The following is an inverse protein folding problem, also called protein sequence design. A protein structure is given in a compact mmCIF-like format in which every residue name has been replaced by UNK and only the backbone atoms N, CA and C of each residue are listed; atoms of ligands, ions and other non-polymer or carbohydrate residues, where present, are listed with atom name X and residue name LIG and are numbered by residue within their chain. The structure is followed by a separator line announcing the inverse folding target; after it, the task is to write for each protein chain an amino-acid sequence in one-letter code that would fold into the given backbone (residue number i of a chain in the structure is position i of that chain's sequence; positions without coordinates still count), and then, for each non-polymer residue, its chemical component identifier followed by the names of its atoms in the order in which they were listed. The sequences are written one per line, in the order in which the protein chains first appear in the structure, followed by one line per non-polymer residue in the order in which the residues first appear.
data_IF_350699524564
#
_entry.id   IF_350699524564
#
_cell.length_a   1.000
_cell.length_b   1.000
_cell.length_c   1.000
_cell.angle_alpha   90.00
_cell.angle_beta   90.00
_cell.angle_gamma   90.00
#
_symmetry.space_group_name_H-M   'P 1'
#
loop_
_entity.id
_entity.type
_entity.pdbx_description
1 polymer ?
#
# COMPACT_ATOMS: atom_id res chain seq x y z
N UNK A 1 17.37 6.05 -28.09
CA UNK A 1 16.73 5.16 -27.46
C UNK A 1 17.36 4.06 -29.01
N UNK A 2 18.30 3.17 -28.34
CA UNK A 2 19.34 2.27 -29.12
C UNK A 2 18.87 0.84 -29.37
N UNK A 3 17.33 0.46 -29.73
CA UNK A 3 17.31 -0.80 -30.10
C UNK A 3 15.70 -0.65 -30.61
N UNK A 4 15.06 0.43 -31.10
CA UNK A 4 13.99 1.08 -31.60
C UNK A 4 12.24 -0.01 -30.55
N UNK A 5 13.09 -1.27 -30.36
CA UNK A 5 11.88 -1.87 -29.36
C UNK A 5 11.43 -1.59 -28.12
N UNK A 6 10.45 -1.33 -27.17
CA UNK A 6 10.01 -1.09 -25.93
C UNK A 6 10.50 -2.21 -25.45
N UNK A 7 11.23 -1.35 -24.12
CA UNK A 7 11.95 -2.25 -23.03
C UNK A 7 11.03 -2.98 -22.43
N UNK A 8 11.32 -3.88 -22.34
CA UNK A 8 10.19 -5.48 -21.81
C UNK A 8 10.87 -5.44 -20.07
N UNK A 9 10.12 -4.44 -18.53
CA UNK A 9 10.84 -4.88 -17.64
C UNK A 9 10.05 -6.16 -17.61
N UNK A 10 10.59 -6.98 -16.61
CA UNK A 10 10.12 -8.71 -16.29
C UNK A 10 9.83 -8.46 -14.85
N UNK A 11 9.88 -7.42 -13.98
CA UNK A 11 9.88 -7.07 -12.71
C UNK A 11 10.53 -5.48 -12.06
N UNK A 12 9.03 -4.73 -11.88
CA UNK A 12 9.41 -3.29 -11.15
C UNK A 12 9.83 -3.26 -9.50
N UNK A 13 10.73 -2.89 -9.49
CA UNK A 13 10.96 -3.11 -7.89
C UNK A 13 11.57 -1.78 -7.21
N UNK A 14 10.97 -1.75 -5.85
CA UNK A 14 11.32 0.19 -5.75
C UNK A 14 9.88 0.56 -5.61
N UNK A 15 9.90 1.94 -4.67
CA UNK A 15 8.36 2.49 -4.87
C UNK A 15 8.16 3.46 -6.62
N UNK A 16 7.52 2.93 -6.57
CA UNK A 16 5.67 2.79 -6.20
C UNK A 16 5.09 1.26 -5.97
N UNK A 17 5.81 0.36 -6.17
CA UNK A 17 5.70 -0.88 -6.28
C UNK A 17 5.09 -2.21 -5.28
N UNK A 18 3.81 -2.48 -5.42
CA UNK A 18 2.87 -3.44 -4.30
C UNK A 18 4.19 -4.72 -3.71
N UNK A 19 5.21 -4.64 -4.22
CA UNK A 19 5.82 -6.18 -3.48
C UNK A 19 6.97 -5.01 -2.94
N UNK A 20 7.53 -3.48 -2.85
CA UNK A 20 8.36 -3.48 -2.48
C UNK A 20 7.59 -2.80 -0.97
N UNK A 21 6.44 -2.81 -0.85
CA UNK A 21 6.31 -2.36 0.68
C UNK A 21 5.81 -3.53 1.24
N UNK A 22 4.95 -4.36 0.71
CA UNK A 22 5.32 -5.98 0.83
C UNK A 22 6.23 -6.47 1.81
N UNK A 23 7.22 -6.35 0.66
CA UNK A 23 8.32 -6.66 1.44
C UNK A 23 8.92 -5.74 2.86
N UNK A 24 8.49 -4.51 3.16
CA UNK A 24 8.93 -3.36 3.81
C UNK A 24 8.25 -3.71 5.11
N UNK A 25 6.49 -4.23 4.78
CA UNK A 25 6.05 -4.70 6.21
C UNK A 25 6.67 -6.02 6.56
N UNK A 26 6.58 -6.64 6.36
CA UNK A 26 7.85 -8.28 6.45
C UNK A 26 9.16 -7.94 7.16
N UNK A 27 9.83 -7.04 6.90
CA UNK A 27 10.99 -6.32 7.65
C UNK A 27 10.14 -6.12 9.01
N UNK A 28 9.15 -4.94 8.89
CA UNK A 28 9.01 -4.32 9.85
C UNK A 28 8.66 -5.25 11.06
N UNK A 29 7.53 -5.87 10.60
CA UNK A 29 6.76 -7.62 11.65
C UNK A 29 7.90 -8.11 12.33
N UNK A 30 9.28 -8.59 11.25
CA UNK A 30 10.07 -9.35 11.83
C UNK A 30 11.11 -8.51 13.03
N UNK A 31 11.05 -7.61 12.61
CA UNK A 31 11.80 -6.55 13.76
C UNK A 31 10.62 -6.30 15.25
N UNK A 32 9.93 -6.42 14.74
CA UNK A 32 8.75 -6.19 16.13
C UNK A 32 9.32 -7.25 17.13
N UNK A 33 8.86 -8.50 15.97
CA UNK A 33 9.08 -10.18 16.81
C UNK A 33 10.09 -9.96 17.23
N UNK A 34 11.35 -9.52 16.85
CA UNK A 34 12.67 -9.16 17.56
C UNK A 34 13.30 -8.68 18.95
N UNK A 35 11.97 -7.13 18.85
CA UNK A 35 11.96 -6.38 20.10
C UNK A 35 10.59 -7.18 21.19
N UNK A 36 10.53 -8.46 21.21
CA UNK A 36 9.04 -8.97 21.81
C UNK A 36 7.96 -8.82 21.67
N UNK A 37 7.48 -8.38 20.53
CA UNK A 37 6.15 -7.59 20.53
C UNK A 37 5.67 -8.88 19.26
N UNK A 38 4.64 -9.33 20.36
CA UNK A 38 3.94 -10.94 19.89
C UNK A 38 2.99 -10.68 19.51
N UNK A 39 2.26 -9.35 19.00
CA UNK A 39 0.97 -9.23 18.33
C UNK A 39 1.42 -8.58 16.94
N UNK A 40 0.46 -8.72 16.09
CA UNK A 40 0.98 -7.80 14.76
C UNK A 40 0.53 -6.08 14.95
N UNK A 41 1.67 -5.69 14.11
CA UNK A 41 1.18 -4.21 13.88
C UNK A 41 -0.07 -4.02 13.26
N UNK A 42 -0.79 -3.33 14.15
CA UNK A 42 -2.14 -2.27 13.63
C UNK A 42 -1.76 -1.52 12.53
N UNK A 43 -1.18 -0.52 12.39
CA UNK A 43 -1.17 0.29 11.49
C UNK A 43 0.04 0.77 11.60
N UNK A 44 0.39 1.05 9.73
CA UNK A 44 1.99 1.40 9.84
C UNK A 44 1.54 2.77 9.19
N UNK A 45 2.80 3.55 9.32
CA UNK A 45 2.54 5.08 8.41
C UNK A 45 3.80 5.15 7.99
N UNK A 46 3.46 5.35 6.30
CA UNK A 46 4.21 5.72 5.35
C UNK A 46 4.64 7.30 5.21
N UNK A 47 5.72 8.15 5.27
CA UNK A 47 6.02 9.29 5.84
C UNK A 47 6.97 9.01 4.44
N UNK A 48 6.66 10.18 3.47
CA UNK A 48 7.28 10.63 2.42
C UNK A 48 6.93 11.93 1.71
N UNK A 49 7.60 12.21 0.88
CA UNK A 49 7.93 13.41 -0.04
C UNK A 49 7.33 13.57 -1.19
N UNK A 50 7.18 12.14 -1.99
CA UNK A 50 6.87 12.10 -3.20
C UNK A 50 4.97 11.73 -3.30
N UNK A 51 4.36 12.07 -4.28
CA UNK A 51 2.97 12.09 -4.60
C UNK A 51 2.98 10.81 -5.37
N UNK A 52 4.02 10.33 -6.17
CA UNK A 52 4.17 9.43 -7.52
C UNK A 52 4.62 8.28 -6.68
N UNK A 53 5.28 7.79 -6.11
CA UNK A 53 6.08 7.29 -5.43
C UNK A 53 5.54 6.61 -3.60
N UNK A 54 5.82 7.42 -2.88
CA UNK A 54 5.58 7.14 -1.23
C UNK A 54 4.16 6.90 -1.22
N UNK A 55 3.18 7.95 -1.46
CA UNK A 55 1.91 8.57 -0.94
C UNK A 55 1.48 6.96 -2.29
N UNK A 56 1.30 7.17 -3.37
CA UNK A 56 1.02 6.16 -3.98
C UNK A 56 1.14 4.79 -4.07
N UNK A 57 2.43 4.44 -3.79
CA UNK A 57 2.84 3.05 -3.26
C UNK A 57 1.84 2.58 -2.16
N UNK A 58 1.99 3.39 -1.05
CA UNK A 58 1.43 3.17 0.21
C UNK A 58 -0.29 3.06 0.62
N UNK A 59 -0.56 3.71 -0.48
CA UNK A 59 -2.01 3.82 -0.70
C UNK A 59 -2.61 2.37 -1.51
N UNK A 60 -1.93 2.46 -2.50
CA UNK A 60 -1.74 0.46 -3.25
C UNK A 60 -1.84 -0.37 -1.82
N UNK A 61 -0.94 -0.35 -1.23
CA UNK A 61 -0.94 -1.54 -0.33
C UNK A 61 -1.40 -1.38 0.56
N UNK A 62 -2.05 0.06 1.09
CA UNK A 62 -3.36 0.07 1.95
C UNK A 62 -4.59 -0.82 1.17
N UNK A 63 -5.20 -0.72 -0.46
CA UNK A 63 -5.98 -1.43 -0.39
C UNK A 63 -5.85 -2.56 -0.49
N UNK A 64 -4.31 -3.11 -0.56
CA UNK A 64 -4.35 -4.60 -0.89
C UNK A 64 -4.47 -5.19 1.01
N UNK A 65 -4.03 -4.68 2.10
CA UNK A 65 -4.10 -5.13 3.33
C UNK A 65 -6.00 -5.25 3.94
N UNK A 66 -6.63 -3.95 2.94
CA UNK A 66 -7.91 -4.01 3.03
C UNK A 66 -9.26 -5.26 2.37
N UNK A 67 -8.69 -5.24 1.04
CA UNK A 67 -9.05 -6.29 0.52
C UNK A 67 -8.41 -7.93 0.91
N UNK A 68 -7.84 -7.89 1.53
CA UNK A 68 -6.99 -9.09 2.79
C UNK A 68 -7.87 -9.33 3.81
N UNK A 69 -7.92 -8.07 4.15
CA UNK A 69 -9.28 -8.81 5.96
C UNK A 69 -10.56 -9.07 5.43
N UNK A 70 -10.68 -7.96 4.13
CA UNK A 70 -12.17 -8.59 3.73
C UNK A 70 -12.56 -9.97 3.36
N UNK A 71 -11.45 -10.18 2.80
CA UNK A 71 -11.27 -11.84 1.59
C UNK A 71 -11.37 -12.50 3.34
N UNK A 72 -10.59 -12.84 4.50
CA UNK A 72 -10.27 -13.41 5.59
C UNK A 72 -12.22 -13.57 5.96
N UNK A 73 -12.07 -12.09 6.67
CA UNK A 73 -13.58 -12.34 7.02
C UNK A 73 -14.91 -12.66 6.44
N UNK A 74 -15.12 -12.67 4.96
CA UNK A 74 -15.97 -13.44 4.15
C UNK A 74 -15.49 -14.92 4.42
N UNK A 75 -14.68 -15.49 4.23
CA UNK A 75 -14.37 -17.02 4.29
C UNK A 75 -14.38 -17.32 6.11
N UNK A 76 -14.55 -16.56 6.53
CA UNK A 76 -14.95 -17.05 8.29
C UNK A 76 -16.66 -16.92 8.30
N UNK A 77 -17.42 -16.02 7.62
CA UNK A 77 -18.59 -15.62 7.79
C UNK A 77 -19.28 -17.21 6.81
N UNK A 78 -18.58 -17.51 5.84
CA UNK A 78 -19.07 -18.30 4.90
C UNK A 78 -18.77 -20.14 5.76
N UNK A 79 -18.10 -19.78 6.84
CA UNK A 79 -18.26 -21.04 7.45
C UNK A 79 -19.05 -21.32 8.70
N UNK A 80 -19.31 -19.75 8.92
CA UNK A 80 -20.80 -20.07 9.98
C UNK A 80 -22.10 -19.95 9.43
N UNK A 81 -22.37 -19.59 7.98
CA UNK A 81 -23.10 -19.65 7.36
C UNK A 81 -23.53 -20.88 6.19
N UNK A 82 -23.26 -22.06 6.55
CA UNK A 82 -23.64 -22.85 5.71
C UNK A 82 -24.80 -23.56 6.48
N UNK A 83 -25.79 -23.20 6.56
CA UNK A 83 -26.98 -23.21 6.18
C UNK A 83 -27.45 -21.63 5.37
N UNK A 84 -28.04 -21.87 3.77
CA UNK A 84 -28.69 -21.43 3.13
C UNK A 84 -28.43 -20.25 2.07
N UNK A 85 -28.26 -20.45 1.03
CA UNK A 85 -28.74 -19.92 -0.23
C UNK A 85 -27.24 -19.18 -1.11
N UNK A 86 -27.14 -20.03 -2.07
CA UNK A 86 -26.69 -19.75 -3.76
C UNK A 86 -27.22 -18.27 -3.87
N UNK A 87 -26.55 -17.32 -3.82
CA UNK A 87 -26.94 -15.74 -4.32
C UNK A 87 -25.29 -15.54 -5.21
N UNK A 88 -24.63 -15.28 -6.53
CA UNK A 88 -23.85 -14.99 -7.16
C UNK A 88 -23.96 -13.08 -6.76
N UNK A 89 -23.08 -12.90 -6.45
CA UNK A 89 -22.40 -11.09 -6.96
C UNK A 89 -21.45 -10.96 -7.70
N UNK A 90 -21.46 -11.01 -8.63
CA UNK A 90 -20.23 -10.38 -9.87
C UNK A 90 -20.39 -9.07 -9.15
N UNK A 91 -19.10 -8.61 -8.36
CA UNK A 91 -19.02 -7.55 -8.54
C UNK A 91 -17.48 -7.21 -9.10
N UNK A 92 -17.83 -6.62 -10.15
CA UNK A 92 -16.63 -5.89 -10.93
C UNK A 92 -16.00 -5.00 -10.33
N UNK A 93 -14.75 -5.54 -9.83
CA UNK A 93 -13.43 -4.85 -10.19
C UNK A 93 -12.54 -5.48 -11.05
N UNK A 94 -11.91 -4.40 -12.11
CA UNK A 94 -11.64 -4.89 -13.04
C UNK A 94 -10.08 -5.71 -12.57
N UNK A 95 -10.24 -6.44 -12.89
CA UNK A 95 -8.81 -7.60 -12.50
C UNK A 95 -7.36 -7.09 -13.58
N UNK A 96 -7.62 -5.98 -13.93
CA UNK A 96 -6.73 -5.66 -15.45
C UNK A 96 -6.01 -4.43 -14.80
N UNK A 97 -6.05 -3.76 -13.19
CA UNK A 97 -5.62 -3.03 -12.50
C UNK A 97 -4.50 -3.38 -11.59
N UNK A 98 -4.66 -4.76 -11.28
CA UNK A 98 -3.67 -5.73 -10.55
C UNK A 98 -2.64 -5.84 -11.39
N UNK A 99 -1.03 -5.11 -11.46
CA UNK A 99 -0.23 -5.41 -11.79
C UNK A 99 0.75 -6.30 -10.43
N UNK A 100 0.80 -7.85 -10.69
CA UNK A 100 1.35 -9.27 -10.57
C UNK A 100 0.92 -9.26 -9.31
N UNK A 101 -0.71 -9.57 -9.18
CA UNK A 101 -1.21 -10.45 -8.37
C UNK A 101 -0.35 -11.77 -7.35
N UNK A 102 -0.25 -12.56 -8.50
CA UNK A 102 0.88 -13.63 -8.57
C UNK A 102 1.78 -13.59 -7.54
N UNK A 103 3.02 -12.64 -7.62
CA UNK A 103 4.07 -12.50 -7.03
C UNK A 103 3.66 -12.01 -5.50
N UNK A 104 2.70 -11.47 -5.13
CA UNK A 104 2.41 -11.52 -3.53
C UNK A 104 2.28 -12.09 -3.35
N UNK A 105 0.92 -13.17 -3.91
CA UNK A 105 0.50 -14.73 -3.33
C UNK A 105 0.96 -15.60 -3.34
N UNK A 106 2.28 -15.58 -4.55
CA UNK A 106 3.42 -16.38 -3.92
C UNK A 106 4.27 -16.17 -2.71
N UNK A 107 4.50 -15.30 -2.41
CA UNK A 107 5.14 -14.91 -1.57
C UNK A 107 4.03 -14.96 -0.08
N UNK A 108 3.04 -14.29 -0.45
CA UNK A 108 2.07 -14.77 1.10
C UNK A 108 1.72 -15.96 1.39
N UNK A 109 1.87 -17.12 0.45
CA UNK A 109 1.33 -18.92 0.44
C UNK A 109 2.79 -19.38 1.48
N UNK A 110 3.47 -18.80 1.84
CA UNK A 110 4.65 -19.30 3.23
C UNK A 110 3.88 -18.90 4.44
N UNK A 111 3.99 -19.33 5.39
CA UNK A 111 2.64 -20.26 6.75
C UNK A 111 3.68 -19.23 7.48
N UNK A 112 4.79 -18.57 6.93
CA UNK A 112 5.20 -17.61 8.11
C UNK A 112 4.74 -16.28 8.17
N UNK A 113 3.41 -15.63 7.41
CA UNK A 113 3.12 -14.17 6.71
C UNK A 113 1.97 -14.41 8.00
N UNK A 114 1.75 -14.49 9.66
CA UNK A 114 0.88 -14.34 10.48
C UNK A 114 0.51 -13.32 10.58
N UNK A 115 1.45 -11.67 10.71
CA UNK A 115 1.65 -10.81 11.32
C UNK A 115 1.53 -9.59 10.20
N UNK A 116 0.52 -9.50 9.43
CA UNK A 116 -0.14 -8.82 8.32
C UNK A 116 -0.92 -7.30 8.80
N UNK A 117 0.22 -6.45 8.79
CA UNK A 117 -0.61 -5.13 8.98
C UNK A 117 -1.96 -5.06 9.32
N UNK A 118 -2.53 -4.17 9.77
CA UNK A 118 -4.14 -4.09 9.32
C UNK A 118 -4.52 -3.10 8.44
N UNK A 119 -3.73 -2.26 8.49
CA UNK A 119 -3.84 -0.72 7.58
C UNK A 119 -2.17 0.02 7.27
N UNK A 120 -1.76 0.67 6.31
CA UNK A 120 -1.45 1.52 6.05
C UNK A 120 -1.71 2.94 5.32
N UNK A 121 -1.48 3.97 6.24
CA UNK A 121 -1.67 5.32 6.21
C UNK A 121 -0.34 6.31 5.99
N UNK A 122 -0.86 6.85 4.61
CA UNK A 122 0.55 7.78 4.10
C UNK A 122 0.47 9.27 4.48
N UNK A 123 1.70 9.33 4.79
CA UNK A 123 1.95 11.01 5.27
C UNK A 123 2.86 11.91 4.31
N UNK A 124 2.25 12.93 3.62
CA UNK A 124 2.85 13.59 2.78
C UNK A 124 3.23 14.68 4.02
N UNK A 125 5.14 14.59 3.53
CA UNK A 125 5.65 16.07 3.62
C UNK A 125 6.80 17.11 2.61
N UNK A 126 6.39 18.32 2.99
CA UNK A 126 6.80 19.85 2.08
C UNK A 126 8.25 19.66 2.00
N UNK A 127 9.33 19.26 2.81
CA UNK A 127 10.23 19.05 2.54
C UNK A 127 11.24 18.90 1.15
N UNK A 128 10.52 18.09 0.74
CA UNK A 128 11.24 17.55 -0.52
C UNK A 128 10.69 17.82 -1.92
N UNK A 129 10.44 16.67 -2.99
CA UNK A 129 10.08 16.81 -4.25
C UNK A 129 8.54 17.40 -4.37
N UNK A 130 7.88 17.22 -3.12
CA UNK A 130 6.72 17.77 -3.08
C UNK A 130 6.91 18.98 -2.30
N UNK A 131 6.37 20.46 -2.95
CA UNK A 131 6.58 21.87 -2.63
C UNK A 131 4.95 22.11 -2.48
N UNK A 132 4.17 22.66 -1.58
CA UNK A 132 3.02 22.93 -1.62
C UNK A 132 2.89 23.97 -2.63
N UNK A 133 3.57 25.31 -2.53
CA UNK A 133 3.13 26.18 -3.36
C UNK A 133 3.35 25.89 -5.35
N UNK A 134 4.43 24.69 -5.60
CA UNK A 134 4.57 24.94 -7.50
C UNK A 134 3.62 23.20 -7.59
N UNK A 135 3.04 22.56 -6.90
CA UNK A 135 2.78 21.44 -6.90
C UNK A 135 1.28 21.18 -7.15
N UNK A 136 1.21 21.42 -9.47
CA UNK A 136 0.05 21.31 -9.69
C UNK A 136 -0.16 19.70 -9.70
N UNK A 137 -1.69 19.66 -9.09
CA UNK A 137 -2.34 18.65 -8.83
C UNK A 137 -3.37 18.07 -10.06
N UNK A 138 -3.55 19.61 -11.01
CA UNK A 138 -3.87 19.14 -12.91
C UNK A 138 -2.97 18.99 -13.22
N UNK A 139 -1.73 19.02 -13.18
CA UNK A 139 -0.66 18.61 -14.21
C UNK A 139 -0.60 17.15 -14.20
N UNK A 140 -0.78 16.60 -15.64
CA UNK A 140 -1.01 15.40 -15.94
C UNK A 140 0.08 14.66 -15.87
N UNK A 141 1.37 14.98 -15.32
CA UNK A 141 2.81 14.88 -15.60
C UNK A 141 2.51 13.37 -15.04
N UNK A 142 2.26 12.33 -15.22
CA UNK A 142 2.54 10.93 -15.06
C UNK A 142 4.08 10.46 -15.23
N UNK A 143 4.77 11.25 -14.41
CA UNK A 143 5.95 10.57 -14.11
C UNK A 143 5.86 8.79 -13.45
N UNK A 144 5.40 8.68 -13.80
CA UNK A 144 4.60 6.68 -13.40
C UNK A 144 5.01 6.38 -14.26
N UNK A 145 5.63 4.74 -14.67
CA UNK A 145 6.37 3.51 -15.35
C UNK A 145 4.97 3.70 -16.68
N UNK A 146 5.26 3.80 -17.86
CA UNK A 146 3.98 4.03 -19.02
C UNK A 146 3.37 2.89 -18.84
N UNK A 147 3.24 1.89 -18.15
CA UNK A 147 2.37 0.56 -17.94
C UNK A 147 1.58 0.69 -16.82
N UNK A 148 1.70 1.35 -16.13
CA UNK A 148 1.09 1.47 -15.01
C UNK A 148 -0.47 2.86 -15.25
N UNK A 149 -1.27 1.86 -15.04
CA UNK A 149 -2.85 3.30 -14.67
C UNK A 149 -2.61 3.94 -13.59
N UNK A 150 -2.26 4.98 -13.69
CA UNK A 150 -2.46 5.36 -12.34
C UNK A 150 -3.55 6.28 -11.98
N UNK A 151 -4.47 5.68 -10.94
CA UNK A 151 -5.62 5.99 -10.01
C UNK A 151 -5.22 7.59 -9.56
N UNK A 152 -5.13 8.71 -10.05
CA UNK A 152 -5.68 9.94 -9.20
C UNK A 152 -5.63 9.57 -7.61
N UNK A 153 -6.96 8.73 -7.36
CA UNK A 153 -7.11 8.96 -5.91
C UNK A 153 -6.26 8.14 -5.24
N UNK A 154 -5.29 7.22 -5.69
CA UNK A 154 -3.76 7.40 -5.10
C UNK A 154 -2.90 7.78 -4.55
N UNK A 155 -3.16 8.59 -5.38
CA UNK A 155 -1.53 9.82 -5.35
C UNK A 155 -2.28 11.23 -3.89
N UNK A 156 -3.32 10.91 -3.35
CA UNK A 156 -3.74 11.40 -2.43
C UNK A 156 -3.08 11.42 -1.17
N UNK A 157 -2.26 11.83 -0.44
CA UNK A 157 -2.00 11.66 1.03
C UNK A 157 -3.15 11.67 1.84
N UNK A 158 -2.79 10.52 3.11
CA UNK A 158 -3.97 10.16 4.31
C UNK A 158 -3.67 11.77 5.01
N UNK A 159 -2.74 12.56 5.33
CA UNK A 159 -2.10 13.32 6.39
C UNK A 159 -1.21 14.26 5.22
N UNK A 160 -1.08 15.73 5.66
CA UNK A 160 0.17 16.56 5.12
C UNK A 160 0.73 17.00 6.05
N UNK A 161 2.02 17.01 6.35
CA UNK A 161 2.57 17.84 7.30
C UNK A 161 3.56 18.64 6.60
N UNK A 162 4.44 19.85 7.34
CA UNK A 162 5.17 20.14 7.07
C UNK A 162 6.52 19.82 6.93
N UNK A 163 6.85 19.05 8.19
CA UNK A 163 8.34 18.19 8.31
C UNK A 163 7.86 16.91 8.69
N UNK A 164 8.91 16.43 8.95
CA UNK A 164 8.83 14.94 9.45
C UNK A 164 8.99 15.09 10.81
N UNK A 165 9.04 15.61 11.61
CA UNK A 165 9.32 15.88 13.03
C UNK A 165 7.35 16.19 13.10
N UNK A 166 6.98 16.79 12.42
CA UNK A 166 5.62 17.54 12.57
C UNK A 166 5.01 15.64 12.36
N UNK A 167 5.01 14.94 11.48
CA UNK A 167 4.54 13.46 11.13
C UNK A 167 4.62 12.80 12.49
N UNK A 168 5.91 12.63 12.70
CA UNK A 168 5.83 11.96 14.09
C UNK A 168 5.41 12.23 15.27
N UNK A 169 5.16 13.87 15.12
CA UNK A 169 4.32 14.05 16.64
C UNK A 169 2.65 14.01 16.34
N UNK A 170 2.39 13.94 15.26
CA UNK A 170 0.87 13.62 14.52
C UNK A 170 0.78 12.25 14.60
N UNK A 171 1.53 11.47 14.69
CA UNK A 171 1.25 10.18 14.92
C UNK A 171 1.28 9.75 16.25
N UNK A 172 1.88 10.19 17.13
CA UNK A 172 1.54 9.98 18.86
C UNK A 172 0.23 10.64 18.85
N UNK A 173 0.06 11.55 18.51
CA UNK A 173 -1.28 11.96 18.97
C UNK A 173 -2.76 11.61 18.25
N UNK A 174 -2.48 10.50 17.14
CA UNK A 174 -3.20 9.55 16.56
C UNK A 174 -3.43 8.34 17.30
N UNK A 175 -2.34 7.56 17.64
CA UNK A 175 -2.00 6.30 18.65
C UNK A 175 -2.26 7.25 19.76
N UNK A 176 -2.85 8.38 20.49
CA UNK A 176 -2.92 8.38 22.10
C UNK A 176 -1.62 8.14 22.18
N UNK A 177 -0.21 7.99 22.01
CA UNK A 177 1.07 7.78 22.68
C UNK A 177 1.39 9.50 23.67
N UNK A 178 1.44 9.22 24.65
CA UNK A 178 1.51 10.54 26.12
C UNK A 178 2.73 10.25 27.00
#
# INVERSE_FOLDING_TARGET
KISGHPLQYTAIVGKPSEVTFYHAEYLISRHAHELGFEQPIKRLYAVGDNPDTDIYGANVYNRYLQTRSLSRLNQVVSQTTTTALTGNVKNGIDKNVWINSNAVELVVNNAEHYYAAESLESILVCTGVYNRDTYDETSDKNHGHRDMIIDAELKKPKHVCEHVLDAVKLIFNIEQFH
#
